data_IF_658240970221
#
_entry.id   IF_658240970221
#
_cell.length_a   1.000
_cell.length_b   1.000
_cell.length_c   1.000
_cell.angle_alpha   90.00
_cell.angle_beta   90.00
_cell.angle_gamma   90.00
#
_symmetry.space_group_name_H-M   'P 1'
#
loop_
_entity.id
_entity.type
_entity.pdbx_description
1 polymer ?
#
# COMPACT_ATOMS: atom_id res chain seq x y z
N UNK A 1 -49.13 -9.60 12.26
CA UNK A 1 -48.27 -9.13 11.55
C UNK A 1 -49.09 -8.00 10.77
N UNK A 2 -48.85 -6.74 11.18
CA UNK A 2 -49.30 -5.90 10.41
C UNK A 2 -48.33 -4.93 9.12
N UNK A 3 -49.13 -3.94 8.19
CA UNK A 3 -48.76 -3.83 6.56
C UNK A 3 -47.69 -3.47 6.85
N UNK A 4 -46.77 -2.71 8.51
CA UNK A 4 -46.03 -1.90 8.18
C UNK A 4 -45.04 -2.55 9.10
N UNK A 5 -45.30 -4.09 9.37
CA UNK A 5 -43.80 -4.96 9.69
C UNK A 5 -44.00 -5.79 8.51
N UNK A 6 -44.54 -5.86 7.06
CA UNK A 6 -44.25 -6.86 6.22
C UNK A 6 -43.23 -5.36 5.26
N UNK A 7 -43.67 -4.62 5.55
CA UNK A 7 -42.46 -3.53 4.54
C UNK A 7 -41.01 -3.20 5.23
N UNK A 8 -41.34 -3.46 6.79
CA UNK A 8 -39.95 -3.51 7.18
C UNK A 8 -39.14 -4.84 6.71
N UNK A 9 -39.44 -6.03 6.94
CA UNK A 9 -39.25 -7.32 6.45
C UNK A 9 -38.65 -7.01 5.23
N UNK A 10 -39.17 -6.96 4.39
CA UNK A 10 -39.43 -6.72 3.04
C UNK A 10 -37.59 -6.15 2.37
N UNK A 11 -37.76 -4.81 3.18
CA UNK A 11 -36.71 -3.66 2.68
C UNK A 11 -35.75 -4.22 3.80
N UNK A 12 -35.42 -5.33 4.61
CA UNK A 12 -34.36 -5.91 4.88
C UNK A 12 -33.81 -6.73 3.98
N UNK A 13 -35.06 -7.76 3.74
CA UNK A 13 -34.48 -8.51 2.72
C UNK A 13 -33.60 -8.45 1.24
N UNK A 14 -34.39 -7.31 0.76
CA UNK A 14 -33.73 -6.32 -0.29
C UNK A 14 -32.35 -5.96 -0.23
N UNK A 15 -31.84 -5.43 1.06
CA UNK A 15 -30.92 -4.94 1.36
C UNK A 15 -29.58 -6.07 1.68
N UNK A 16 -30.19 -7.01 2.05
CA UNK A 16 -29.43 -8.32 2.40
C UNK A 16 -29.20 -9.14 0.86
N UNK A 17 -30.54 -8.95 0.58
CA UNK A 17 -30.09 -9.69 -1.06
C UNK A 17 -29.31 -8.68 -1.86
N UNK A 18 -29.65 -7.24 -1.94
CA UNK A 18 -27.96 -6.58 -2.69
C UNK A 18 -27.16 -6.87 -2.12
N UNK A 19 -26.62 -6.89 -0.57
CA UNK A 19 -25.56 -6.78 -0.20
C UNK A 19 -24.71 -8.27 -0.57
N UNK A 20 -25.43 -9.23 -0.58
CA UNK A 20 -25.02 -10.53 -0.57
C UNK A 20 -24.44 -10.81 -2.74
N UNK A 21 -25.29 -10.06 -3.46
CA UNK A 21 -25.07 -9.59 -4.76
C UNK A 21 -23.62 -8.87 -4.73
N UNK A 22 -23.80 -7.93 -4.24
CA UNK A 22 -22.32 -7.08 -3.95
C UNK A 22 -21.00 -7.92 -3.70
N UNK A 23 -20.78 -8.60 -2.71
CA UNK A 23 -20.26 -9.83 -2.29
C UNK A 23 -20.20 -10.98 -3.50
N UNK A 24 -20.88 -11.57 -4.08
CA UNK A 24 -20.82 -12.20 -5.20
C UNK A 24 -20.26 -11.61 -6.47
N UNK A 25 -20.50 -10.32 -6.83
CA UNK A 25 -20.34 -9.69 -8.22
C UNK A 25 -19.13 -8.88 -8.18
N UNK A 26 -18.69 -8.65 -6.84
CA UNK A 26 -17.47 -7.77 -6.75
C UNK A 26 -16.22 -8.66 -6.13
N UNK A 27 -15.97 -9.36 -7.19
CA UNK A 27 -14.86 -10.37 -6.76
C UNK A 27 -13.75 -9.77 -5.78
N UNK A 28 -13.61 -10.69 -4.60
CA UNK A 28 -12.51 -10.16 -3.73
C UNK A 28 -11.39 -9.92 -4.24
N UNK A 29 -10.87 -8.85 -4.05
CA UNK A 29 -9.67 -8.35 -4.93
C UNK A 29 -8.36 -9.60 -4.76
N UNK A 30 -8.21 -9.79 -5.65
CA UNK A 30 -7.53 -11.04 -5.94
C UNK A 30 -6.06 -10.21 -5.60
N UNK A 31 -5.19 -10.81 -4.39
CA UNK A 31 -3.84 -10.35 -3.98
C UNK A 31 -3.28 -10.89 -5.25
N UNK A 32 -2.98 -9.88 -6.04
CA UNK A 32 -1.84 -10.77 -7.21
C UNK A 32 -1.17 -11.88 -7.03
N UNK A 33 -1.35 -12.94 -6.85
CA UNK A 33 -0.53 -14.21 -6.16
C UNK A 33 -0.35 -14.93 -7.63
N UNK A 34 0.82 -14.49 -8.44
CA UNK A 34 1.30 -15.36 -9.69
C UNK A 34 1.28 -14.24 -11.14
N UNK A 35 2.00 -13.66 -11.09
CA UNK A 35 2.25 -13.05 -12.23
C UNK A 35 4.22 -12.82 -12.18
N UNK A 36 5.13 -13.89 -12.63
CA UNK A 36 6.44 -14.21 -12.08
C UNK A 36 7.36 -12.91 -12.22
N UNK A 37 7.08 -11.88 -11.95
CA UNK A 37 7.89 -10.64 -11.58
C UNK A 37 8.22 -10.64 -10.30
N UNK A 38 9.46 -10.77 -10.08
CA UNK A 38 10.41 -10.67 -9.02
C UNK A 38 10.49 -8.99 -8.57
N UNK A 39 9.74 -8.43 -7.58
CA UNK A 39 9.85 -6.98 -7.84
C UNK A 39 11.03 -6.74 -7.48
N UNK A 40 12.08 -5.90 -8.06
CA UNK A 40 13.17 -5.69 -7.14
C UNK A 40 13.02 -4.48 -5.99
N UNK A 41 13.66 -4.27 -5.07
CA UNK A 41 13.31 -4.06 -3.41
C UNK A 41 13.40 -2.19 -4.06
N UNK A 42 14.37 -1.86 -5.22
CA UNK A 42 14.41 -0.54 -5.49
C UNK A 42 13.42 -0.05 -6.13
N UNK A 43 12.51 -0.97 -6.95
CA UNK A 43 10.83 -0.55 -7.17
C UNK A 43 9.98 -0.53 -6.48
N UNK A 44 10.23 -1.46 -5.42
CA UNK A 44 9.14 -1.61 -4.38
C UNK A 44 9.33 0.15 -3.49
N UNK A 45 10.60 0.54 -3.21
CA UNK A 45 10.90 1.84 -2.64
C UNK A 45 10.28 2.88 -3.69
N UNK A 46 10.78 3.21 -4.36
CA UNK A 46 10.35 4.16 -5.34
C UNK A 46 8.76 4.15 -5.58
N UNK A 47 8.04 3.36 -5.64
CA UNK A 47 6.30 3.23 -5.60
C UNK A 47 6.12 3.66 -4.38
N UNK A 48 6.30 3.36 -3.28
CA UNK A 48 6.12 3.75 -1.82
C UNK A 48 6.70 4.25 -0.81
N UNK A 49 7.22 4.99 -1.70
CA UNK A 49 8.59 6.37 -1.15
C UNK A 49 7.72 7.06 0.21
N UNK A 50 6.28 7.53 -0.45
CA UNK A 50 5.56 8.29 -0.18
C UNK A 50 4.73 7.74 1.54
N UNK A 51 4.25 6.51 1.07
CA UNK A 51 4.39 5.66 2.46
C UNK A 51 5.64 5.33 3.39
N UNK A 52 5.99 5.06 2.81
CA UNK A 52 7.20 4.65 3.74
C UNK A 52 7.42 5.87 4.53
N UNK A 53 8.39 6.80 4.05
CA UNK A 53 8.62 8.16 4.45
C UNK A 53 7.91 8.64 5.90
N UNK A 54 8.75 8.45 7.37
CA UNK A 54 7.99 9.32 8.18
C UNK A 54 7.47 10.60 8.55
N UNK A 55 8.93 11.17 7.23
CA UNK A 55 8.05 12.59 7.45
C UNK A 55 7.41 13.03 5.63
N UNK A 56 6.68 13.86 6.13
CA UNK A 56 5.21 14.37 4.70
C UNK A 56 6.04 15.40 3.64
N UNK A 57 5.63 14.64 2.46
CA UNK A 57 6.10 15.80 1.63
C UNK A 57 5.17 17.16 1.62
N UNK A 58 5.69 18.41 1.25
CA UNK A 58 5.21 20.05 1.31
C UNK A 58 4.46 20.23 0.11
N UNK A 59 3.48 21.28 0.24
CA UNK A 59 3.54 22.21 -0.73
C UNK A 59 2.81 21.42 -2.71
N UNK A 60 2.34 19.95 -1.74
CA UNK A 60 0.97 19.79 -2.85
C UNK A 60 2.47 18.50 -3.49
N UNK A 61 3.73 18.89 -3.43
CA UNK A 61 4.51 17.73 -3.31
C UNK A 61 3.97 16.00 -3.56
N UNK A 62 5.17 15.70 -4.57
CA UNK A 62 5.14 14.38 -4.30
C UNK A 62 6.36 13.53 -3.96
N UNK A 63 6.56 12.25 -2.87
CA UNK A 63 8.27 12.16 -2.85
C UNK A 63 8.16 11.22 -4.32
N UNK A 64 9.71 11.68 -4.64
CA UNK A 64 10.30 10.49 -5.66
C UNK A 64 11.71 9.79 -5.60
N UNK A 65 12.57 8.87 -5.63
CA UNK A 65 13.70 8.25 -5.35
C UNK A 65 14.46 9.30 -6.63
N UNK A 66 15.68 9.43 -5.69
CA UNK A 66 16.71 9.93 -6.53
C UNK A 66 17.88 9.37 -7.00
N UNK A 67 18.09 8.05 -6.06
CA UNK A 67 19.07 7.53 -5.47
C UNK A 67 18.83 6.22 -5.10
N UNK A 68 18.78 5.32 -5.13
CA UNK A 68 18.87 4.31 -4.02
C UNK A 68 20.13 3.23 -4.17
N UNK A 69 20.74 2.64 -3.13
CA UNK A 69 21.50 1.69 -2.86
C UNK A 69 21.34 0.85 -1.82
N UNK A 70 21.71 -0.94 -2.32
CA UNK A 70 21.26 -2.14 -1.31
C UNK A 70 22.38 -2.89 -1.38
N UNK A 71 22.45 -3.36 -0.16
CA UNK A 71 23.06 -4.09 0.32
C UNK A 71 23.10 -5.30 1.40
N UNK A 72 22.93 -6.67 1.40
CA UNK A 72 22.26 -7.65 2.22
C UNK A 72 21.20 -7.22 3.30
N UNK A 73 19.86 -6.83 2.29
CA UNK A 73 19.05 -6.53 3.15
C UNK A 73 18.74 -5.13 3.96
N UNK A 74 19.81 -4.52 3.87
CA UNK A 74 19.79 -2.87 4.38
C UNK A 74 20.37 -2.06 2.74
N UNK A 75 19.63 -0.91 3.43
CA UNK A 75 19.79 0.18 2.17
C UNK A 75 19.37 1.64 2.54
N UNK A 76 20.47 2.60 1.66
CA UNK A 76 20.02 4.08 1.81
C UNK A 76 19.27 4.60 0.71
N UNK A 77 18.42 5.99 0.61
CA UNK A 77 17.52 6.08 -0.39
C UNK A 77 17.78 7.48 -0.06
N UNK A 78 18.01 8.02 -1.16
CA UNK A 78 17.56 9.52 -1.50
C UNK A 78 17.02 9.58 -1.98
N UNK A 79 15.69 10.92 -1.89
CA UNK A 79 14.23 11.21 -2.20
C UNK A 79 13.78 12.49 -2.12
N UNK A 80 12.98 12.89 -2.71
CA UNK A 80 12.55 14.65 -2.55
C UNK A 80 11.33 14.83 -3.43
N UNK A 81 10.50 15.89 -3.14
CA UNK A 81 9.33 16.32 -3.17
C UNK A 81 9.24 17.35 -4.32
N UNK A 82 10.62 18.13 -4.47
CA UNK A 82 10.92 19.26 -5.12
C UNK A 82 10.88 20.14 -4.49
N UNK A 83 10.42 20.29 -2.72
CA UNK A 83 10.80 21.37 -2.20
C UNK A 83 12.10 20.88 -0.79
N UNK A 84 11.81 19.88 -0.43
CA UNK A 84 12.65 19.11 0.32
C UNK A 84 13.59 17.78 -0.15
N UNK A 85 14.51 17.54 0.28
CA UNK A 85 15.49 16.57 0.12
C UNK A 85 15.87 15.48 1.29
N UNK A 86 15.60 14.21 1.31
CA UNK A 86 15.93 13.55 2.59
C UNK A 86 16.61 12.34 2.11
N UNK A 87 17.42 11.93 2.92
CA UNK A 87 18.26 10.38 2.96
C UNK A 87 17.87 9.74 4.02
N UNK A 88 16.87 8.77 3.69
CA UNK A 88 16.77 7.36 4.76
C UNK A 88 17.39 5.95 4.72
N UNK A 89 17.94 5.67 5.62
CA UNK A 89 18.43 4.31 5.95
C UNK A 89 17.08 3.41 6.08
N UNK A 90 17.00 2.07 5.47
CA UNK A 90 15.97 1.32 5.57
C UNK A 90 16.46 -0.38 5.79
N UNK A 91 16.04 -0.98 6.13
CA UNK A 91 16.35 -3.02 6.04
C UNK A 91 15.06 -3.03 5.96
N UNK A 92 15.50 -4.85 5.23
CA UNK A 92 14.38 -5.30 4.38
C UNK A 92 14.30 -6.84 4.31
N UNK A 93 13.54 -7.12 3.98
CA UNK A 93 13.34 -8.50 3.63
C UNK A 93 12.86 -9.26 2.64
N UNK A 94 13.38 -9.84 2.12
CA UNK A 94 12.85 -10.79 0.59
C UNK A 94 12.37 -12.08 0.49
N UNK A 95 11.11 -12.57 0.73
CA UNK A 95 11.08 -13.63 0.56
C UNK A 95 9.91 -14.42 -0.72
N UNK A 96 10.38 -15.29 -1.36
CA UNK A 96 10.15 -16.09 -3.12
C UNK A 96 8.25 -15.93 -2.35
N UNK A 97 7.58 -15.99 -1.05
CA UNK A 97 6.06 -15.88 -1.21
C UNK A 97 5.36 -14.91 -0.59
N UNK A 98 6.47 -13.97 -0.16
CA UNK A 98 5.25 -13.04 0.41
C UNK A 98 5.86 -11.59 -0.23
N UNK A 99 7.27 -11.23 -1.06
CA UNK A 99 7.30 -10.69 -1.37
C UNK A 99 8.03 -9.73 -0.68
N UNK A 100 8.41 -8.20 -1.07
CA UNK A 100 9.49 -7.67 0.13
C UNK A 100 8.35 -6.61 0.72
N UNK A 101 9.36 -7.05 2.23
CA UNK A 101 8.83 -6.45 3.44
C UNK A 101 10.05 -5.61 3.93
N UNK A 102 9.80 -4.11 4.05
CA UNK A 102 10.35 -3.24 4.79
C UNK A 102 10.18 -3.16 6.13
N UNK A 103 11.42 -3.69 7.04
CA UNK A 103 11.13 -4.10 8.18
C UNK A 103 11.64 -2.62 9.09
N UNK A 104 12.17 -1.44 8.71
CA UNK A 104 12.81 -0.49 9.33
C UNK A 104 12.64 0.91 7.99
N UNK A 105 11.74 1.81 8.58
CA UNK A 105 12.89 3.27 7.65
C UNK A 105 13.05 4.49 8.21
N UNK A 106 14.36 5.04 8.36
CA UNK A 106 14.55 6.00 9.37
C UNK A 106 15.25 7.10 8.43
N UNK A 107 14.77 8.40 8.86
CA UNK A 107 15.08 9.68 8.24
C UNK A 107 16.59 10.10 8.59
N UNK A 108 17.68 10.52 7.98
CA UNK A 108 18.68 10.74 8.69
C UNK A 108 18.77 12.24 9.46
N UNK A 109 19.35 12.53 10.31
CA UNK A 109 19.12 14.47 10.58
C UNK A 109 20.49 14.75 9.18
N UNK A 110 19.84 16.11 9.14
CA UNK A 110 20.26 17.27 8.15
C UNK A 110 21.37 17.73 8.46
#
# INVERSE_FOLDING_TARGET
MNRNQYLIVAVFALITLTFLTLLYVYPRAETPNGSGRVMRVESYISQNISDLSPEKEVLGGKFYVTDIQTTGGKGVVHYEDGHIALVADFTYKTSGEKGIEITSFTVRPQ
#
